data_IF_110297499181
#
_entry.id   IF_110297499181
#
_cell.length_a   1.000
_cell.length_b   1.000
_cell.length_c   1.000
_cell.angle_alpha   90.00
_cell.angle_beta   90.00
_cell.angle_gamma   90.00
#
_symmetry.space_group_name_H-M   'P 1'
#
loop_
_entity.id
_entity.type
_entity.pdbx_description
1 polymer ?
#
# COMPACT_ATOMS: atom_id res chain seq x y z
N UNK A 1 5.46 21.11 -2.96
CA UNK A 1 6.51 20.12 -2.76
C UNK A 1 6.23 18.85 -3.23
N UNK A 2 7.38 18.50 -3.77
CA UNK A 2 7.32 16.61 -4.09
C UNK A 2 7.83 16.12 -3.22
N UNK A 3 7.50 15.02 -2.53
CA UNK A 3 7.88 14.15 -1.87
C UNK A 3 9.48 13.80 -1.90
N UNK A 4 10.86 13.99 -1.02
CA UNK A 4 11.73 13.65 -1.24
C UNK A 4 11.61 12.14 -1.30
N UNK A 5 12.16 11.32 -1.98
CA UNK A 5 12.93 10.47 -2.06
C UNK A 5 13.92 9.78 -1.45
N UNK A 6 13.70 9.17 -0.20
CA UNK A 6 14.91 8.74 0.35
C UNK A 6 15.77 7.57 0.02
N UNK A 7 15.58 6.91 -1.07
CA UNK A 7 16.44 5.74 -2.09
C UNK A 7 16.37 6.31 -3.31
N UNK A 8 17.36 5.65 -3.85
CA UNK A 8 17.91 5.94 -5.62
C UNK A 8 16.55 5.69 -6.40
N UNK A 9 15.94 6.58 -6.95
CA UNK A 9 14.91 6.85 -8.22
C UNK A 9 14.58 5.41 -9.21
N UNK A 10 15.96 4.65 -9.45
CA UNK A 10 16.47 3.71 -9.93
C UNK A 10 15.18 2.42 -9.28
N UNK A 11 15.24 2.49 -8.39
CA UNK A 11 14.49 0.81 -7.69
C UNK A 11 13.52 0.83 -8.19
N UNK A 12 12.77 2.44 -8.05
CA UNK A 12 11.45 2.36 -8.85
C UNK A 12 11.31 2.66 -10.37
N UNK A 13 12.60 2.87 -10.68
CA UNK A 13 12.23 3.05 -12.04
C UNK A 13 12.81 1.91 -12.91
N UNK A 14 13.60 0.99 -12.26
CA UNK A 14 13.87 -0.66 -12.90
C UNK A 14 13.07 -1.26 -13.13
N UNK A 15 11.64 -0.47 -12.85
CA UNK A 15 10.68 -1.09 -13.21
C UNK A 15 10.13 -0.24 -14.51
N UNK A 16 10.67 0.60 -14.84
CA UNK A 16 10.50 1.22 -16.15
C UNK A 16 11.43 1.32 -17.36
N UNK A 17 10.93 0.06 -17.71
CA UNK A 17 11.08 0.10 -19.27
C UNK A 17 9.68 0.79 -19.86
N UNK A 18 9.59 1.37 -21.19
CA UNK A 18 8.43 1.35 -21.94
C UNK A 18 6.59 0.71 -21.45
N UNK A 19 7.10 -0.79 -20.82
CA UNK A 19 6.30 -2.18 -20.72
C UNK A 19 7.02 -2.02 -19.27
N UNK A 20 7.46 -1.62 -18.06
CA UNK A 20 7.50 -1.74 -16.91
C UNK A 20 7.23 -0.83 -16.20
N UNK A 21 6.47 -1.35 -14.91
CA UNK A 21 6.25 -0.47 -13.73
C UNK A 21 5.54 -0.52 -12.62
N UNK A 22 5.31 -0.19 -11.73
CA UNK A 22 4.91 -0.85 -10.69
C UNK A 22 3.39 -1.05 -11.20
N UNK A 23 2.87 -2.53 -10.55
CA UNK A 23 1.21 -2.24 -11.40
C UNK A 23 0.34 -2.66 -10.47
N UNK A 24 0.77 -3.04 -9.08
CA UNK A 24 0.11 -3.35 -8.31
C UNK A 24 0.87 -2.64 -6.96
N UNK A 25 0.58 -2.87 -5.73
CA UNK A 25 0.40 -2.17 -4.04
C UNK A 25 -0.30 -3.02 -3.74
N UNK A 26 0.65 -4.05 -2.71
CA UNK A 26 0.01 -4.88 -1.61
C UNK A 26 0.13 -4.48 -0.61
N UNK A 27 -0.76 -4.31 0.31
CA UNK A 27 -0.93 -3.48 1.42
C UNK A 27 -1.68 -4.94 2.62
N UNK A 28 -1.02 -4.15 3.65
CA UNK A 28 -1.46 -4.99 5.46
C UNK A 28 -2.26 -3.82 5.62
N UNK A 29 -3.26 -4.47 6.77
CA UNK A 29 -4.31 -3.41 7.65
C UNK A 29 -4.00 -3.41 8.50
N UNK A 30 -3.59 -4.04 10.08
CA UNK A 30 -3.18 -3.59 11.20
C UNK A 30 -2.05 -3.27 11.07
N UNK A 31 -1.68 -2.05 11.94
CA UNK A 31 -0.28 -1.83 11.76
C UNK A 31 0.36 -0.82 10.59
N UNK A 32 -0.71 -0.79 9.51
CA UNK A 32 -0.32 -0.09 8.24
C UNK A 32 -1.74 0.72 8.01
N UNK A 33 -2.91 0.09 7.78
CA UNK A 33 -4.09 1.04 7.36
C UNK A 33 -4.82 1.80 8.44
N UNK A 34 -4.47 1.05 9.86
CA UNK A 34 -4.70 1.22 11.48
C UNK A 34 -3.37 1.34 11.97
N UNK A 35 -3.63 1.82 13.07
CA UNK A 35 -2.45 1.91 14.19
C UNK A 35 -2.01 0.62 15.00
N UNK A 36 -2.60 -0.43 14.20
CA UNK A 36 -2.56 -1.94 14.96
C UNK A 36 -3.29 -2.44 15.90
N UNK A 37 -4.31 -1.39 16.85
CA UNK A 37 -4.65 -2.23 18.00
C UNK A 37 -5.71 -2.53 17.71
N UNK A 38 -6.19 -3.29 18.41
CA UNK A 38 -7.84 -4.31 18.50
C UNK A 38 -8.78 -3.90 19.62
N UNK A 39 -9.57 -3.20 18.96
CA UNK A 39 -10.63 -2.82 19.77
C UNK A 39 -12.01 -4.19 20.26
N UNK A 40 -11.88 -4.53 21.31
CA UNK A 40 -11.90 -6.03 21.90
C UNK A 40 -13.26 -5.70 22.82
N UNK A 41 -14.59 -5.56 22.06
CA UNK A 41 -16.17 -5.53 23.29
C UNK A 41 -16.42 -6.84 23.58
N UNK A 42 -17.54 -6.79 24.17
CA UNK A 42 -18.07 -8.01 24.65
C UNK A 42 -18.58 -9.28 23.82
N UNK A 43 -18.61 -8.60 22.41
CA UNK A 43 -19.28 -9.74 20.82
C UNK A 43 -17.78 -9.39 19.87
N UNK A 44 -16.75 -9.57 20.47
CA UNK A 44 -15.23 -9.57 19.72
C UNK A 44 -14.73 -8.03 19.61
N UNK A 45 -14.38 -7.89 18.21
CA UNK A 45 -13.72 -6.42 17.65
C UNK A 45 -15.18 -5.88 17.17
N UNK A 46 -15.14 -4.56 17.73
CA UNK A 46 -15.75 -3.60 17.59
C UNK A 46 -15.71 -2.52 16.49
N UNK A 47 -14.79 -1.94 16.72
CA UNK A 47 -14.20 -0.77 15.48
C UNK A 47 -12.85 -1.04 15.19
N UNK A 48 -12.71 -0.32 13.83
CA UNK A 48 -11.06 0.09 13.44
C UNK A 48 -11.21 1.27 12.71
N UNK A 49 -10.28 2.23 13.20
CA UNK A 49 -9.95 3.18 12.47
C UNK A 49 -8.76 3.37 11.59
N UNK A 50 -9.62 4.06 10.69
CA UNK A 50 -8.87 4.36 9.18
C UNK A 50 -8.62 5.73 9.15
N UNK A 51 -7.53 6.11 8.45
CA UNK A 51 -7.05 7.75 8.13
C UNK A 51 -7.82 8.02 6.68
N UNK A 52 -8.26 8.93 6.17
CA UNK A 52 -8.66 9.50 5.42
C UNK A 52 -7.62 9.66 4.32
N UNK A 53 -6.53 10.05 4.82
CA UNK A 53 -5.81 10.28 3.68
C UNK A 53 -5.33 8.86 2.84
N UNK A 54 -4.84 7.72 3.84
CA UNK A 54 -4.45 6.63 3.51
C UNK A 54 -5.25 6.77 1.99
N UNK A 55 -6.76 6.48 2.95
CA UNK A 55 -7.81 5.88 1.89
C UNK A 55 -7.65 6.61 0.58
N UNK A 56 -7.50 8.21 0.85
CA UNK A 56 -7.26 8.94 -0.66
C UNK A 56 -6.01 8.36 -1.36
N UNK A 57 -5.08 8.51 -0.58
CA UNK A 57 -3.52 7.77 -1.84
C UNK A 57 -4.16 6.63 -2.33
N UNK A 58 -4.55 5.60 -1.58
CA UNK A 58 -4.83 4.26 -2.11
C UNK A 58 -5.84 4.67 -3.85
N UNK A 59 -7.07 5.94 -3.59
CA UNK A 59 -7.64 5.81 -4.93
C UNK A 59 -6.95 6.25 -6.28
N UNK A 60 -5.78 7.27 -5.46
CA UNK A 60 -4.85 7.88 -6.27
C UNK A 60 -3.90 7.07 -7.08
N UNK A 61 -3.68 5.73 -6.37
CA UNK A 61 -2.82 4.55 -7.17
C UNK A 61 -3.83 4.03 -8.26
N UNK A 62 -5.62 3.59 -7.83
CA UNK A 62 -6.02 3.05 -8.85
C UNK A 62 -6.59 3.85 -9.49
N UNK A 63 -6.68 4.92 -10.23
CA UNK A 63 -6.90 6.10 -10.87
C UNK A 63 -5.58 6.06 -11.76
N UNK A 64 -3.98 6.04 -11.18
CA UNK A 64 -3.12 5.78 -12.32
C UNK A 64 -2.71 4.46 -12.58
N UNK A 65 -3.85 3.52 -12.68
CA UNK A 65 -3.30 1.82 -13.01
C UNK A 65 -2.44 1.17 -12.30
N UNK A 66 -2.14 1.73 -10.85
CA UNK A 66 -1.53 0.75 -9.98
C UNK A 66 -2.84 -0.09 -9.04
N UNK A 67 -2.81 -1.53 -9.05
CA UNK A 67 -3.85 -1.83 -8.71
C UNK A 67 -3.89 -2.18 -6.83
N UNK A 68 -4.50 -1.65 -6.24
CA UNK A 68 -4.36 -1.71 -4.54
C UNK A 68 -4.62 -3.54 -4.61
N UNK A 69 -4.23 -4.21 -3.58
CA UNK A 69 -4.37 -5.46 -2.90
C UNK A 69 -4.40 -5.44 -1.25
N UNK A 70 -5.34 -5.82 -1.38
CA UNK A 70 -5.02 -6.00 0.63
C UNK A 70 -4.95 -7.26 0.67
N UNK A 71 -4.30 -7.44 1.67
CA UNK A 71 -3.82 -9.07 2.27
C UNK A 71 -3.33 -8.72 3.40
N UNK A 72 -4.81 -8.95 4.48
CA UNK A 72 -4.64 -9.06 6.32
C UNK A 72 -5.08 -10.69 6.67
N UNK A 73 -3.95 -10.95 7.90
CA UNK A 73 -4.58 -12.05 8.44
C UNK A 73 -5.97 -12.04 9.11
N UNK A 74 -6.37 -10.94 9.70
CA UNK A 74 -8.00 -10.88 10.39
C UNK A 74 -8.83 -11.05 9.28
N UNK A 75 -10.12 -11.32 10.06
CA UNK A 75 -11.22 -10.90 8.83
C UNK A 75 -12.19 -10.00 9.82
N UNK A 76 -12.56 -8.85 9.31
CA UNK A 76 -12.96 -8.23 9.84
C UNK A 76 -13.74 -7.20 9.05
N UNK A 77 -15.46 -7.15 9.75
CA UNK A 77 -16.45 -6.69 8.67
C UNK A 77 -15.94 -5.25 8.91
N UNK A 78 -15.34 -4.59 9.66
CA UNK A 78 -15.16 -2.89 9.62
C UNK A 78 -13.88 -3.13 7.98
N UNK A 79 -13.15 -4.26 8.17
CA UNK A 79 -12.44 -4.05 7.17
C UNK A 79 -13.01 -4.24 5.42
N UNK A 80 -13.45 -5.39 5.86
CA UNK A 80 -14.70 -5.37 4.54
C UNK A 80 -15.27 -4.10 4.00
N UNK A 81 -16.02 -3.28 4.98
CA UNK A 81 -16.29 -2.08 4.65
C UNK A 81 -15.44 -1.00 4.01
N UNK A 82 -14.52 -0.89 4.88
CA UNK A 82 -13.61 -0.04 4.99
C UNK A 82 -13.15 0.17 2.99
N UNK A 83 -12.80 -1.28 2.46
CA UNK A 83 -12.42 -2.21 1.61
C UNK A 83 -13.48 -1.55 0.50
N UNK A 84 -14.72 -1.94 0.67
CA UNK A 84 -15.84 -1.95 -0.32
C UNK A 84 -16.06 -0.43 -0.59
N UNK A 85 -15.68 0.82 0.57
CA UNK A 85 -15.81 2.20 0.32
C UNK A 85 -14.60 2.81 -0.23
N UNK A 86 -13.19 1.48 -0.58
CA UNK A 86 -12.27 2.53 -1.31
C UNK A 86 -12.33 1.69 -3.04
N UNK A 87 -13.57 0.98 -2.74
CA UNK A 87 -13.70 0.25 -4.05
C UNK A 87 -12.58 -0.81 -4.50
N UNK A 88 -11.39 -1.42 -3.53
CA UNK A 88 -10.60 -2.00 -3.81
C UNK A 88 -11.38 -3.62 -4.14
N UNK A 89 -11.00 -4.06 -5.37
CA UNK A 89 -11.69 -5.26 -6.06
C UNK A 89 -10.57 -6.45 -5.24
N UNK A 90 -9.63 -6.24 -4.84
CA UNK A 90 -8.45 -7.67 -4.57
C UNK A 90 -8.77 -7.52 -3.16
N UNK A 91 -8.76 -8.34 -2.25
CA UNK A 91 -8.90 -8.50 -1.14
C UNK A 91 -9.11 -9.98 -0.44
N UNK A 92 -8.35 -10.30 0.18
CA UNK A 92 -7.92 -11.91 1.10
C UNK A 92 -7.75 -11.36 2.65
N UNK A 93 -8.77 -11.72 2.97
CA UNK A 93 -9.27 -11.35 4.40
C UNK A 93 -9.19 -13.05 5.39
N UNK A 94 -8.24 -12.99 6.62
CA UNK A 94 -8.03 -13.88 7.20
C UNK A 94 -7.10 -15.20 6.48
N UNK A 95 -5.93 -14.61 6.33
CA UNK A 95 -4.74 -14.98 5.23
C UNK A 95 -4.09 -15.17 6.57
N UNK A 96 -4.03 -16.58 6.53
CA UNK A 96 -2.78 -17.51 7.65
C UNK A 96 -1.16 -17.24 6.87
N UNK A 97 -1.20 -17.21 5.51
CA UNK A 97 -0.15 -17.87 4.84
C UNK A 97 -0.01 -16.80 3.55
N UNK A 98 0.28 -15.55 4.18
CA UNK A 98 0.02 -14.20 3.10
C UNK A 98 0.96 -14.12 1.37
N UNK A 99 2.11 -15.36 1.89
CA UNK A 99 2.86 -15.19 0.13
C UNK A 99 1.87 -15.95 -0.29
N UNK A 100 1.29 -17.42 -0.01
CA UNK A 100 0.44 -18.26 -0.94
C UNK A 100 -0.63 -17.17 -1.19
N UNK A 101 -1.82 -16.25 -1.05
CA UNK A 101 -2.40 -15.45 -1.01
C UNK A 101 -2.19 -14.31 -1.58
N UNK A 102 -1.00 -13.78 -1.87
CA UNK A 102 -0.40 -13.01 -2.76
C UNK A 102 0.24 -13.69 -4.39
N UNK A 103 0.78 -14.76 -3.95
CA UNK A 103 0.47 -15.17 -5.46
C UNK A 103 -0.89 -15.87 -6.23
N UNK A 104 -1.71 -16.11 -5.63
CA UNK A 104 -2.73 -16.42 -5.98
C UNK A 104 -3.68 -14.91 -6.56
N UNK A 105 -3.55 -14.08 -6.12
CA UNK A 105 -3.63 -13.10 -6.97
C UNK A 105 -2.57 -12.33 -7.86
N UNK A 106 -1.81 -12.43 -7.89
CA UNK A 106 -0.95 -12.05 -8.28
C UNK A 106 -0.74 -13.04 -10.01
N UNK A 107 -0.64 -13.89 -9.59
CA UNK A 107 -1.09 -15.08 -10.87
C UNK A 107 -2.75 -14.53 -11.49
N UNK A 108 -3.57 -14.24 -10.92
CA UNK A 108 -4.79 -13.67 -11.66
C UNK A 108 -4.83 -12.53 -12.44
N UNK A 109 -4.03 -11.60 -11.76
CA UNK A 109 -3.35 -10.31 -12.45
C UNK A 109 -2.68 -10.44 -13.61
N UNK A 110 -1.69 -11.42 -13.92
CA UNK A 110 -0.68 -11.89 -14.86
C UNK A 110 0.23 -10.98 -14.33
N UNK A 111 0.66 -10.90 -12.86
CA UNK A 111 2.15 -10.20 -12.49
C UNK A 111 2.75 -11.16 -11.94
N UNK A 112 4.26 -10.22 -12.37
CA UNK A 112 5.59 -11.17 -11.63
C UNK A 112 5.99 -9.90 -10.28
N UNK A 113 6.69 -10.49 -9.22
CA UNK A 113 6.83 -9.57 -8.02
C UNK A 113 7.91 -8.79 -8.49
N UNK A 114 8.53 -8.16 -9.30
CA UNK A 114 9.25 -7.19 -9.89
C UNK A 114 8.21 -5.60 -9.84
N UNK A 115 6.92 -6.43 -10.40
CA UNK A 115 6.45 -5.24 -10.91
C UNK A 115 5.54 -5.11 -9.58
N UNK A 116 5.57 -5.17 -8.57
CA UNK A 116 4.30 -4.99 -7.46
C UNK A 116 5.62 -4.63 -6.08
N UNK A 117 4.34 -3.58 -5.73
CA UNK A 117 4.98 -2.99 -4.34
C UNK A 117 4.04 -3.59 -2.80
N UNK A 118 5.02 -3.50 -2.05
CA UNK A 118 4.18 -3.90 -0.57
C UNK A 118 4.66 -3.21 0.24
N UNK A 119 3.75 -3.28 1.47
CA UNK A 119 3.86 -2.41 2.57
C UNK A 119 2.90 -3.55 3.72
N UNK A 120 4.06 -3.59 4.30
CA UNK A 120 3.74 -4.47 5.89
C UNK A 120 4.19 -4.02 7.16
N UNK A 121 3.90 -4.28 8.24
CA UNK A 121 4.57 -3.51 9.33
C UNK A 121 5.31 -4.75 10.31
N UNK A 122 4.76 -6.37 10.36
CA UNK A 122 5.51 -7.28 10.89
C UNK A 122 5.30 -8.82 10.32
N UNK A 123 6.10 -9.25 10.91
CA UNK A 123 7.06 -10.86 10.44
C UNK A 123 5.71 -11.56 8.92
N UNK A 124 4.58 -11.62 9.70
CA UNK A 124 3.92 -12.49 9.11
C UNK A 124 3.68 -11.40 7.32
N UNK A 125 4.36 -10.56 7.25
CA UNK A 125 4.26 -9.36 6.04
C UNK A 125 5.95 -9.83 5.39
N UNK A 126 6.82 -10.49 5.92
CA UNK A 126 8.47 -10.85 5.69
C UNK A 126 8.11 -11.79 4.60
N UNK A 127 7.55 -12.45 4.08
CA UNK A 127 7.99 -13.22 3.02
C UNK A 127 7.10 -12.45 1.81
N UNK A 128 6.28 -11.46 1.65
CA UNK A 128 6.04 -10.90 0.46
C UNK A 128 6.83 -9.40 0.42
N UNK A 129 7.70 -8.75 1.55
CA UNK A 129 8.72 -7.83 1.64
C UNK A 129 10.00 -8.33 0.86
N UNK A 130 10.48 -9.63 0.82
CA UNK A 130 11.46 -10.24 0.60
C UNK A 130 11.44 -10.35 -0.87
N UNK A 131 10.27 -10.10 -1.43
CA UNK A 131 9.86 -10.78 -2.79
C UNK A 131 9.83 -9.53 -3.46
N UNK A 132 8.88 -8.66 -3.22
CA UNK A 132 8.25 -7.72 -4.23
C UNK A 132 8.89 -6.42 -4.49
N UNK A 133 9.18 -5.79 -5.72
CA UNK A 133 10.31 -5.11 -6.78
C UNK A 133 10.31 -3.62 -5.85
N UNK A 134 9.51 -3.07 -4.92
CA UNK A 134 9.50 -1.90 -4.04
C UNK A 134 8.81 -2.61 -2.75
N UNK A 135 9.24 -2.22 -1.15
CA UNK A 135 8.88 -2.71 -0.23
C UNK A 135 8.85 -1.45 0.73
N UNK A 136 7.98 -1.46 1.81
CA UNK A 136 7.91 -0.43 2.54
C UNK A 136 7.68 -0.91 3.84
N UNK A 137 7.83 0.35 4.58
CA UNK A 137 7.35 -0.40 6.32
C UNK A 137 6.70 1.23 6.99
N UNK A 138 5.85 1.11 7.78
CA UNK A 138 5.56 2.01 8.73
C UNK A 138 6.52 2.58 9.72
N UNK A 139 6.71 3.53 10.38
CA UNK A 139 7.81 3.91 11.17
C UNK A 139 8.08 2.67 12.38
N UNK A 140 6.29 2.33 12.63
CA UNK A 140 6.40 1.86 14.11
C UNK A 140 6.73 0.54 14.12
N UNK A 141 6.54 0.16 12.31
CA UNK A 141 7.14 -1.35 11.94
C UNK A 141 7.93 -2.00 12.83
N UNK A 142 7.99 -3.48 13.19
CA UNK A 142 8.90 -4.26 14.06
C UNK A 142 10.07 -3.80 13.15
N UNK A 143 11.43 -4.27 13.90
CA UNK A 143 12.55 -3.79 14.03
C UNK A 143 12.92 -4.81 12.49
N UNK A 144 13.02 -5.99 12.87
CA UNK A 144 13.05 -6.84 11.50
C UNK A 144 12.87 -6.34 9.88
N UNK A 145 11.41 -6.16 9.97
CA UNK A 145 10.77 -5.44 9.13
C UNK A 145 11.65 -4.69 8.46
N UNK A 146 11.82 -3.51 9.35
CA UNK A 146 12.33 -2.67 8.83
C UNK A 146 13.50 -2.36 8.36
N UNK A 147 14.27 -3.45 8.85
CA UNK A 147 15.37 -4.24 8.06
C UNK A 147 15.99 -4.43 6.82
N UNK A 148 14.37 -4.92 6.31
CA UNK A 148 14.88 -5.68 4.87
C UNK A 148 13.69 -4.97 4.11
N UNK A 149 13.12 -3.51 4.18
CA UNK A 149 12.53 -2.72 3.35
C UNK A 149 13.31 -1.73 2.24
N UNK A 150 12.90 -1.35 1.65
CA UNK A 150 13.61 -0.30 0.77
C UNK A 150 13.54 1.46 1.34
N UNK A 151 12.41 1.37 1.73
CA UNK A 151 11.64 2.68 2.56
C UNK A 151 11.06 2.21 3.88
N UNK A 152 11.86 2.53 5.11
CA UNK A 152 10.16 3.02 6.25
C UNK A 152 10.22 4.47 5.99
N UNK A 153 8.62 4.73 6.18
CA UNK A 153 8.06 5.72 6.56
C UNK A 153 8.28 6.89 7.24
N UNK A 154 8.00 8.03 7.10
CA UNK A 154 8.15 9.20 8.80
C UNK A 154 6.92 8.89 9.37
N UNK A 155 5.38 8.60 8.63
CA UNK A 155 4.31 8.66 9.72
C UNK A 155 4.42 6.94 10.01
N UNK A 156 3.25 6.72 11.07
CA UNK A 156 2.96 5.85 11.30
C UNK A 156 1.58 5.17 10.61
N UNK A 157 1.34 3.72 10.73
CA UNK A 157 0.24 3.05 10.52
C UNK A 157 -0.99 3.72 10.97
N UNK A 158 -1.93 3.58 10.27
CA UNK A 158 -3.03 4.56 10.37
C UNK A 158 -3.37 5.75 10.44
N UNK A 159 -1.91 6.74 10.49
CA UNK A 159 -1.88 8.34 10.39
C UNK A 159 -1.26 8.67 9.27
N UNK A 160 -1.27 8.01 7.99
CA UNK A 160 -0.60 8.93 6.80
C UNK A 160 0.09 7.74 6.41
N UNK A 161 1.21 6.66 6.98
CA UNK A 161 2.04 5.57 6.39
C UNK A 161 1.56 5.13 5.20
N UNK A 162 0.35 4.69 4.79
CA UNK A 162 0.08 4.46 3.53
C UNK A 162 -0.08 5.21 2.44
N UNK A 163 -0.39 6.55 3.07
CA UNK A 163 -0.49 8.01 2.71
C UNK A 163 0.82 8.09 1.29
N UNK A 164 2.15 7.91 2.13
CA UNK A 164 3.04 8.39 2.41
C UNK A 164 3.46 7.24 0.96
N UNK A 165 3.79 6.22 1.59
CA UNK A 165 3.85 5.17 0.19
C UNK A 165 3.44 4.94 -0.97
N UNK A 166 2.11 5.95 -1.15
CA UNK A 166 1.05 6.17 -2.27
C UNK A 166 1.70 6.77 -3.09
N UNK A 167 2.22 7.96 -2.30
CA UNK A 167 2.73 9.27 -2.76
C UNK A 167 4.02 8.73 -3.50
N UNK A 168 4.66 8.39 -2.91
CA UNK A 168 6.04 7.58 -3.38
C UNK A 168 5.95 6.76 -5.05
N UNK A 169 5.42 5.94 -4.72
CA UNK A 169 4.97 5.51 -5.97
C UNK A 169 4.16 6.18 -7.22
N UNK A 170 3.61 7.11 -6.76
CA UNK A 170 2.99 8.27 -7.69
C UNK A 170 4.36 9.05 -8.37
N UNK A 171 5.00 9.82 -7.30
CA UNK A 171 6.03 10.36 -7.85
C UNK A 171 6.89 9.65 -8.96
N UNK A 172 7.66 8.18 -8.40
CA UNK A 172 8.34 7.83 -9.39
C UNK A 172 7.46 7.10 -10.55
N UNK A 173 6.50 7.23 -10.58
CA UNK A 173 5.46 7.04 -12.20
C UNK A 173 5.46 8.51 -12.50
N UNK A 174 5.69 9.31 -12.03
CA UNK A 174 5.73 10.68 -12.96
C UNK A 174 4.19 11.60 -12.65
N UNK A 175 3.03 10.77 -12.17
CA UNK A 175 1.76 10.75 -11.88
C UNK A 175 1.58 12.09 -11.21
N UNK A 176 2.46 12.36 -9.81
CA UNK A 176 2.26 13.07 -8.13
C UNK A 176 1.63 14.50 -8.94
N UNK A 177 2.34 14.69 -9.99
CA UNK A 177 2.60 16.37 -10.13
C UNK A 177 1.31 16.73 -10.96
N UNK A 178 0.93 15.90 -11.84
CA UNK A 178 -0.73 15.91 -12.60
C UNK A 178 -1.60 15.80 -11.50
N UNK A 179 -1.86 14.80 -11.24
CA UNK A 179 -2.82 14.47 -10.26
C UNK A 179 -2.88 15.71 -8.98
N UNK A 180 -1.69 16.34 -9.10
CA UNK A 180 -1.90 17.68 -7.81
C UNK A 180 -2.74 18.97 -8.48
N UNK A 181 -2.31 18.93 -9.48
CA UNK A 181 -2.77 20.15 -10.21
C UNK A 181 -3.90 19.88 -10.98
N UNK A 182 -4.73 18.69 -11.48
CA UNK A 182 -6.13 18.49 -11.72
C UNK A 182 -7.17 19.03 -10.12
N UNK A 183 -6.37 18.58 -9.04
CA UNK A 183 -6.96 18.81 -8.05
C UNK A 183 -6.78 20.58 -7.41
N UNK A 184 -6.01 21.25 -7.91
CA UNK A 184 -5.58 22.41 -7.86
C UNK A 184 -6.84 23.62 -8.95
N UNK A 185 -7.60 22.33 -9.89
CA UNK A 185 -7.91 23.23 -11.35
C UNK A 185 -6.69 24.13 -11.96
N UNK A 186 -5.70 23.82 -11.96
CA UNK A 186 -5.04 24.51 -12.89
C UNK A 186 -5.03 23.64 -14.31
N UNK A 187 -5.85 22.35 -14.45
CA UNK A 187 -5.59 21.96 -16.27
C UNK A 187 -6.69 22.88 -17.16
N UNK A 188 -7.38 23.75 -16.79
CA UNK A 188 -8.51 24.09 -17.45
C UNK A 188 -7.69 25.53 -18.27
N UNK A 189 -6.23 25.74 -18.49
CA UNK A 189 -6.25 26.53 -19.14
C UNK A 189 -5.18 26.62 -20.18
N UNK A 190 -5.07 25.57 -21.13
CA UNK A 190 -4.55 25.47 -22.16
C UNK A 190 -5.09 24.94 -23.06
#
# INVERSE_FOLDING_TARGET
MTPHLSFPPKLLLQAQGPDFGMKAAILDVDGVLTDGRIYIGEHGETVKAFATLDGHGIKLLARCGITPIIITGRDSAAVRRRVADLGIEHAVYGAGDKLTAAQAVLQQLGLDWPEVAAMGDDWPDLPLLTRAGFTCAPAQAHVEVRAVVHHVTQAVGGHGAAREFCDLLLVAAGRYAGLLADHLGTLDAT
#
